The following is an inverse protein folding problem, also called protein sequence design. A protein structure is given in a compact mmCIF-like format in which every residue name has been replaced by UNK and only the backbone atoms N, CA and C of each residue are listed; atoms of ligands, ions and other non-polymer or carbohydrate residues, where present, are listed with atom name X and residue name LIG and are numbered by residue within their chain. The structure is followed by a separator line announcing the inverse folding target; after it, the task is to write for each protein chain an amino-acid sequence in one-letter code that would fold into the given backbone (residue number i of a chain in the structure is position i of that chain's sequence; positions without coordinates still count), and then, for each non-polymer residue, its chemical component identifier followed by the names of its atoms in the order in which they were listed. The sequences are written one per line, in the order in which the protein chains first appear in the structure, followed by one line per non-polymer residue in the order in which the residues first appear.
data_IF_455429525860
#
_entry.id   IF_455429525860
#
_cell.length_a   1.000
_cell.length_b   1.000
_cell.length_c   1.000
_cell.angle_alpha   90.00
_cell.angle_beta   90.00
_cell.angle_gamma   90.00
#
_symmetry.space_group_name_H-M   'P 1'
#
loop_
_entity.id
_entity.type
_entity.pdbx_description
1 polymer ?
#
# COMPACT_ATOMS: atom_id res chain seq x y z
N UNK A 1 44.82 -6.62 -55.21
CA UNK A 1 44.67 -8.12 -56.19
C UNK A 1 44.01 -9.17 -55.05
N UNK A 2 43.24 -9.74 -55.87
CA UNK A 2 42.35 -11.23 -55.02
C UNK A 2 41.80 -10.69 -53.64
N UNK A 3 40.54 -10.63 -54.33
CA UNK A 3 38.63 -11.64 -54.49
C UNK A 3 38.80 -12.86 -53.98
N UNK A 4 38.29 -13.62 -53.27
CA UNK A 4 37.01 -14.42 -53.02
C UNK A 4 36.33 -14.68 -52.31
N UNK A 5 35.61 -15.17 -51.55
CA UNK A 5 34.16 -15.40 -51.19
C UNK A 5 34.42 -16.59 -49.98
N UNK A 6 33.01 -15.89 -49.20
CA UNK A 6 32.49 -17.42 -48.40
C UNK A 6 31.54 -17.19 -47.61
N UNK A 7 30.52 -17.04 -47.95
CA UNK A 7 29.06 -17.19 -46.85
C UNK A 7 28.66 -18.01 -45.99
N UNK A 8 28.13 -17.56 -45.20
CA UNK A 8 27.08 -18.06 -44.08
C UNK A 8 27.63 -18.73 -42.49
N UNK A 9 27.63 -18.51 -41.53
CA UNK A 9 25.80 -17.78 -40.78
C UNK A 9 25.89 -17.85 -39.61
N UNK A 10 24.88 -17.26 -39.08
CA UNK A 10 24.14 -16.92 -37.85
C UNK A 10 24.90 -16.20 -36.84
N UNK A 11 24.06 -15.22 -36.63
CA UNK A 11 23.33 -14.39 -35.50
C UNK A 11 23.93 -14.77 -34.61
N UNK A 12 24.30 -13.59 -33.23
CA UNK A 12 23.29 -12.99 -32.27
C UNK A 12 24.29 -12.10 -31.60
N UNK A 13 23.81 -11.19 -31.47
CA UNK A 13 24.04 -9.56 -30.56
C UNK A 13 23.26 -8.62 -31.26
N UNK A 14 22.23 -8.42 -31.20
CA UNK A 14 21.26 -6.94 -31.16
C UNK A 14 20.06 -7.26 -30.40
N UNK A 15 20.23 -6.52 -29.17
CA UNK A 15 18.63 -7.19 -28.09
C UNK A 15 19.43 -6.32 -26.71
N UNK A 16 19.82 -5.32 -26.86
CA UNK A 16 19.72 -4.30 -25.91
C UNK A 16 19.19 -3.69 -26.65
N UNK A 17 18.10 -2.67 -25.73
CA UNK A 17 16.97 -1.45 -26.08
C UNK A 17 15.79 -2.40 -26.91
N UNK A 18 14.95 -2.77 -25.92
CA UNK A 18 13.59 -2.96 -26.20
C UNK A 18 12.46 -3.28 -25.00
N UNK A 19 12.40 -2.73 -24.09
CA UNK A 19 10.97 -3.29 -23.33
C UNK A 19 10.49 -1.88 -22.98
N UNK A 20 10.12 -0.66 -23.82
CA UNK A 20 9.35 0.01 -23.58
C UNK A 20 8.11 -0.43 -23.64
N UNK A 21 6.74 0.27 -23.18
CA UNK A 21 4.82 -0.14 -23.39
C UNK A 21 4.63 -1.57 -23.40
N UNK A 22 3.75 -2.33 -22.39
CA UNK A 22 2.74 -2.60 -22.41
C UNK A 22 1.90 -2.92 -20.78
N UNK A 23 2.02 -1.92 -19.50
CA UNK A 23 1.10 -2.29 -18.93
C UNK A 23 -0.07 -0.81 -18.62
N UNK A 24 -1.06 -0.35 -18.50
CA UNK A 24 -1.96 -1.25 -18.11
C UNK A 24 -3.44 -0.04 -19.33
N UNK A 25 -3.84 -1.19 -19.84
CA UNK A 25 -5.15 -0.28 -20.28
C UNK A 25 -6.52 -1.24 -19.77
N UNK A 26 -6.69 -1.16 -18.96
CA UNK A 26 -7.76 -1.92 -17.98
C UNK A 26 -9.42 -1.70 -18.85
N UNK A 27 -9.56 -2.50 -19.97
CA UNK A 27 -10.95 -2.61 -20.56
C UNK A 27 -10.35 -3.59 -21.52
N UNK A 28 -11.63 -4.76 -21.24
CA UNK A 28 -12.13 -5.93 -21.98
C UNK A 28 -11.86 -6.27 -23.09
N UNK A 29 -11.41 -7.97 -23.40
CA UNK A 29 -11.37 -9.12 -24.05
C UNK A 29 -9.69 -9.71 -24.56
N UNK A 30 -9.65 -10.72 -24.34
CA UNK A 30 -8.41 -11.42 -24.73
C UNK A 30 -8.05 -11.11 -25.80
N UNK A 31 -6.22 -11.63 -25.72
CA UNK A 31 -5.41 -11.91 -26.25
C UNK A 31 -4.17 -12.53 -25.26
N UNK A 32 -4.13 -13.49 -25.78
CA UNK A 32 -2.58 -14.10 -25.50
C UNK A 32 -1.14 -13.76 -25.43
N UNK A 33 -0.09 -14.04 -24.73
CA UNK A 33 1.20 -13.97 -25.04
C UNK A 33 2.33 -12.99 -25.01
N UNK A 34 2.68 -12.42 -23.37
CA UNK A 34 3.08 -11.60 -23.13
C UNK A 34 3.97 -12.43 -21.54
N UNK A 35 4.56 -13.27 -21.47
CA UNK A 35 5.17 -14.33 -20.52
C UNK A 35 6.86 -13.78 -20.35
N UNK A 36 7.20 -12.92 -19.68
CA UNK A 36 8.75 -12.29 -19.31
C UNK A 36 8.64 -13.12 -18.39
N UNK A 37 10.19 -13.58 -17.59
CA UNK A 37 10.16 -14.25 -16.27
C UNK A 37 9.32 -13.66 -15.44
N UNK A 38 8.69 -14.45 -14.75
CA UNK A 38 7.89 -14.20 -13.45
C UNK A 38 8.37 -14.20 -12.55
N UNK A 39 9.97 -12.92 -12.07
CA UNK A 39 9.32 -13.09 -10.53
C UNK A 39 8.24 -13.69 -10.24
N UNK A 40 8.06 -14.79 -9.32
CA UNK A 40 6.71 -15.11 -8.78
C UNK A 40 6.77 -14.26 -7.39
N UNK A 41 5.50 -12.82 -7.66
CA UNK A 41 5.13 -12.73 -6.94
C UNK A 41 4.38 -14.04 -6.05
N UNK A 42 5.00 -14.11 -4.94
CA UNK A 42 4.47 -15.75 -3.84
C UNK A 42 3.02 -14.25 -3.26
N UNK A 43 2.54 -13.30 -3.31
CA UNK A 43 1.38 -12.62 -2.83
C UNK A 43 0.08 -13.62 -2.75
N UNK A 44 -0.11 -14.79 -2.49
CA UNK A 44 -1.35 -15.39 -2.20
C UNK A 44 -2.14 -14.29 -1.38
N UNK A 45 -2.91 -13.92 -2.76
CA UNK A 45 -4.36 -12.84 -2.02
C UNK A 45 -5.16 -13.91 -1.19
N UNK A 46 -4.67 -14.58 0.31
CA UNK A 46 -5.89 -14.72 1.24
C UNK A 46 -6.99 -14.42 0.91
N UNK A 47 -8.02 -15.44 1.45
CA UNK A 47 -9.51 -14.76 1.93
C UNK A 47 -9.87 -13.53 2.68
N UNK A 48 -10.79 -13.15 2.56
CA UNK A 48 -10.98 -11.80 2.79
C UNK A 48 -10.89 -12.18 4.33
N UNK A 49 -9.82 -11.27 5.01
CA UNK A 49 -9.47 -11.72 6.81
C UNK A 49 -10.22 -10.44 7.14
N UNK A 50 -11.41 -10.77 7.30
CA UNK A 50 -12.22 -9.74 8.39
C UNK A 50 -11.85 -10.02 10.05
N UNK A 51 -10.69 -9.26 10.06
CA UNK A 51 -10.10 -9.56 11.54
C UNK A 51 -11.30 -9.13 12.46
N UNK A 52 -11.45 -9.49 13.10
CA UNK A 52 -12.58 -9.25 14.04
C UNK A 52 -12.04 -8.14 14.79
N UNK A 53 -13.03 -7.10 15.00
CA UNK A 53 -12.31 -5.85 15.05
C UNK A 53 -12.58 -5.80 16.89
N UNK A 54 -13.28 -6.70 17.28
CA UNK A 54 -13.78 -7.00 19.18
C UNK A 54 -12.78 -7.43 19.57
N UNK A 55 -11.63 -8.12 18.91
CA UNK A 55 -10.23 -8.65 19.16
C UNK A 55 -9.15 -7.57 18.95
N UNK A 56 -8.93 -6.84 18.24
CA UNK A 56 -8.26 -6.45 17.87
C UNK A 56 -7.81 -5.40 19.39
N UNK A 57 -8.50 -4.79 20.03
CA UNK A 57 -8.36 -4.19 21.23
C UNK A 57 -7.67 -4.48 22.57
N UNK A 58 -7.98 -6.45 22.32
CA UNK A 58 -7.07 -6.92 22.84
C UNK A 58 -5.49 -7.48 22.57
N UNK A 59 -5.61 -7.93 21.32
CA UNK A 59 -4.35 -7.81 20.64
C UNK A 59 -3.23 -6.95 20.50
N UNK A 60 -3.73 -5.67 20.08
CA UNK A 60 -2.93 -4.77 19.25
C UNK A 60 -2.21 -3.75 20.73
N UNK A 61 -1.00 -4.30 21.11
CA UNK A 61 -0.15 -3.79 22.29
C UNK A 61 1.02 -2.80 21.48
N UNK A 62 1.18 -1.80 21.85
CA UNK A 62 2.51 -0.17 21.86
C UNK A 62 3.57 -1.53 21.54
N UNK A 63 4.33 -1.23 20.47
CA UNK A 63 5.71 -1.67 20.30
C UNK A 63 5.16 -3.26 19.91
N UNK A 64 4.53 -4.08 19.95
CA UNK A 64 4.75 -5.49 19.46
C UNK A 64 5.29 -5.36 18.11
N UNK A 65 6.23 -6.80 18.26
CA UNK A 65 6.79 -7.21 17.18
C UNK A 65 5.77 -7.61 16.24
N UNK A 66 6.30 -7.57 14.60
CA UNK A 66 5.44 -7.91 13.68
C UNK A 66 5.22 -9.41 13.26
N UNK A 67 6.12 -10.30 13.46
CA UNK A 67 5.71 -11.67 13.55
C UNK A 67 4.89 -11.93 14.66
N UNK A 68 4.67 -11.07 15.91
CA UNK A 68 3.23 -11.24 16.22
C UNK A 68 2.23 -11.04 15.97
N UNK A 69 2.23 -10.06 14.73
CA UNK A 69 0.93 -10.33 13.64
C UNK A 69 0.70 -11.24 12.94
N UNK A 70 2.04 -11.70 12.23
CA UNK A 70 2.11 -12.82 11.23
C UNK A 70 1.50 -13.91 11.95
N UNK A 71 1.89 -14.19 13.00
CA UNK A 71 1.73 -15.28 13.76
C UNK A 71 0.12 -15.90 14.33
N UNK A 72 -0.54 -14.64 14.29
CA UNK A 72 -2.01 -14.46 14.85
C UNK A 72 -2.72 -14.40 13.45
N UNK A 73 -2.53 -13.83 12.31
CA UNK A 73 -3.21 -13.21 11.57
C UNK A 73 -2.61 -13.39 9.69
N UNK A 74 -1.73 -14.80 9.75
CA UNK A 74 -1.06 -14.94 8.81
C UNK A 74 -1.47 -14.76 7.44
N UNK A 75 -2.43 -14.48 7.14
CA UNK A 75 -3.44 -14.27 5.51
C UNK A 75 -3.13 -12.88 5.88
N UNK A 76 -2.21 -12.24 5.04
CA UNK A 76 -2.64 -10.19 4.87
C UNK A 76 -2.75 -9.92 3.54
N UNK A 77 -3.37 -9.00 3.11
CA UNK A 77 -3.48 -8.79 1.72
C UNK A 77 -2.29 -7.60 1.60
N UNK A 78 -1.72 -7.31 2.01
CA UNK A 78 0.06 -6.86 1.90
C UNK A 78 1.29 -7.23 3.24
N UNK A 79 1.87 -7.33 2.69
CA UNK A 79 3.25 -7.20 3.61
C UNK A 79 4.36 -6.44 3.00
N UNK A 80 4.93 -5.60 3.00
CA UNK A 80 5.77 -4.61 2.21
C UNK A 80 6.83 -4.36 3.47
N UNK A 81 8.34 -4.55 3.62
CA UNK A 81 9.61 -4.26 4.45
C UNK A 81 9.95 -3.85 3.17
N UNK A 82 10.58 -2.62 3.45
CA UNK A 82 11.41 -1.60 3.18
C UNK A 82 13.06 -1.67 3.55
N UNK A 83 13.88 -1.27 2.87
CA UNK A 83 15.46 -1.69 3.25
C UNK A 83 15.51 0.33 3.93
N UNK A 84 15.21 1.15 3.26
CA UNK A 84 14.94 2.30 3.83
C UNK A 84 13.59 2.59 4.23
N UNK A 85 13.24 3.03 5.42
CA UNK A 85 12.21 4.08 5.80
C UNK A 85 11.33 4.59 5.08
N UNK A 86 10.40 4.35 4.65
CA UNK A 86 9.45 5.40 4.10
C UNK A 86 8.95 6.32 4.50
N UNK A 87 9.14 7.80 4.44
CA UNK A 87 7.93 8.70 5.02
C UNK A 87 6.29 8.48 4.84
N UNK A 88 5.91 8.58 5.83
CA UNK A 88 4.32 8.07 6.03
C UNK A 88 3.73 9.56 6.94
N UNK A 89 2.64 10.17 6.32
CA UNK A 89 1.80 11.47 6.55
C UNK A 89 1.30 10.94 7.71
N UNK A 90 1.02 11.18 8.99
CA UNK A 90 -0.11 11.23 9.82
C UNK A 90 -0.20 12.81 10.80
N UNK A 91 -1.44 12.87 10.80
CA UNK A 91 -1.89 14.25 11.80
C UNK A 91 -0.82 15.23 11.35
N UNK A 92 -0.27 15.44 9.82
CA UNK A 92 0.44 16.72 9.57
C UNK A 92 1.80 16.40 9.61
N UNK A 93 2.28 15.26 10.16
CA UNK A 93 3.34 14.80 10.59
C UNK A 93 4.12 13.58 9.57
N UNK A 94 5.19 13.45 9.31
CA UNK A 94 6.18 12.21 8.58
C UNK A 94 6.81 11.80 9.93
N UNK A 95 6.34 10.56 9.86
CA UNK A 95 6.77 9.27 10.54
C UNK A 95 7.71 8.54 9.14
N UNK A 96 8.85 7.57 9.94
CA UNK A 96 9.63 6.50 9.17
C UNK A 96 9.57 5.27 9.66
N UNK A 97 8.58 4.52 8.46
CA UNK A 97 8.31 3.69 8.45
C UNK A 97 8.74 2.58 7.61
N UNK A 98 9.10 1.28 8.15
CA UNK A 98 9.79 0.59 7.53
C UNK A 98 9.31 -1.31 6.99
N UNK A 99 8.07 -1.47 7.73
CA UNK A 99 7.48 -2.53 7.61
C UNK A 99 6.08 -2.18 7.25
N UNK A 100 5.11 -2.47 6.74
CA UNK A 100 3.43 -2.64 6.32
C UNK A 100 2.86 -3.96 6.17
N UNK A 101 2.14 -3.85 7.67
CA UNK A 101 1.48 -5.18 7.45
C UNK A 101 -0.57 -4.87 7.28
N UNK A 102 -0.80 -4.90 5.84
CA UNK A 102 -2.11 -4.24 5.61
C UNK A 102 -3.42 -5.45 5.56
N UNK A 103 -4.23 -5.77 6.23
CA UNK A 103 -5.80 -6.43 6.08
C UNK A 103 -6.92 -5.47 5.10
N UNK A 104 -7.66 -5.91 4.34
CA UNK A 104 -8.69 -5.50 3.94
C UNK A 104 -9.77 -6.47 3.32
N UNK A 105 -10.75 -5.78 4.12
CA UNK A 105 -11.81 -6.72 3.98
C UNK A 105 -13.16 -5.75 3.50
N UNK A 106 -14.19 -6.69 2.70
CA UNK A 106 -15.35 -6.11 2.04
C UNK A 106 -16.27 -6.73 2.63
N UNK A 107 -17.74 -6.50 2.60
CA UNK A 107 -18.98 -7.17 2.60
C UNK A 107 -19.52 -6.82 1.50
N UNK A 108 -20.24 -7.55 1.18
CA UNK A 108 -21.10 -7.01 -0.25
C UNK A 108 -22.16 -7.49 0.89
N UNK A 109 -23.34 -6.93 -0.11
CA UNK A 109 -25.11 -7.01 0.35
C UNK A 109 -25.47 -7.17 -1.21
N UNK A 110 -26.64 -8.04 -1.74
CA UNK A 110 -27.57 -7.88 -2.78
C UNK A 110 -28.22 -6.77 -2.85
N UNK A 111 -28.50 -6.21 -3.93
CA UNK A 111 -29.51 -4.87 -4.02
C UNK A 111 -30.18 -5.44 -5.36
N UNK A 112 -31.82 -4.77 -5.42
CA UNK A 112 -32.23 -4.74 -6.55
C UNK A 112 -31.74 -3.27 -7.75
N UNK A 113 -31.68 -3.12 -8.27
CA UNK A 113 -31.36 -2.15 -9.22
C UNK A 113 -29.42 -1.98 -9.36
N UNK A 114 -28.96 -2.77 -8.66
CA UNK A 114 -27.18 -2.03 -8.72
C UNK A 114 -26.76 -2.13 -9.90
N UNK A 115 -26.46 -0.99 -10.37
CA UNK A 115 -25.61 -1.39 -11.70
C UNK A 115 -24.55 -2.10 -11.95
N UNK A 116 -24.68 -2.96 -11.53
CA UNK A 116 -23.60 -4.23 -11.65
C UNK A 116 -23.72 -5.14 -10.85
N UNK A 117 -23.62 -6.44 -11.50
CA UNK A 117 -23.86 -7.74 -10.69
C UNK A 117 -25.27 -7.79 -9.65
N UNK A 118 -25.53 -6.92 -9.03
CA UNK A 118 -26.79 -6.75 -8.53
C UNK A 118 -26.42 -6.71 -6.85
N UNK A 119 -25.43 -6.15 -6.94
CA UNK A 119 -24.36 -6.66 -5.42
C UNK A 119 -23.90 -4.88 -5.42
N UNK A 120 -23.70 -4.51 -4.01
CA UNK A 120 -23.06 -3.40 -3.49
C UNK A 120 -22.36 -4.05 -2.55
N UNK A 121 -21.57 -2.67 -2.44
CA UNK A 121 -20.14 -3.26 -1.18
C UNK A 121 -21.28 -2.95 -0.06
N UNK A 122 -21.49 -3.21 1.39
CA UNK A 122 -22.16 -2.58 2.71
C UNK A 122 -21.05 -2.50 3.18
N UNK A 123 -20.30 -3.30 3.63
CA UNK A 123 -19.13 -2.57 4.71
C UNK A 123 -17.63 -2.67 4.11
N UNK A 124 -16.67 -1.62 4.36
CA UNK A 124 -15.24 -1.73 3.91
C UNK A 124 -14.93 -1.63 5.42
N UNK A 125 -13.50 -2.96 5.47
CA UNK A 125 -12.57 -2.79 6.72
C UNK A 125 -11.14 -2.45 5.90
N UNK A 126 -10.42 -1.72 6.50
CA UNK A 126 -9.08 -1.88 6.10
C UNK A 126 -8.32 -1.44 7.55
N UNK A 127 -7.15 -2.39 7.75
CA UNK A 127 -6.42 -2.51 9.41
C UNK A 127 -4.96 -2.53 8.49
N UNK A 128 -4.58 -1.63 9.09
CA UNK A 128 -2.94 -1.20 8.96
C UNK A 128 -2.01 -1.33 9.82
N UNK A 129 -0.94 -2.19 10.18
CA UNK A 129 0.07 -1.76 10.73
C UNK A 129 1.52 -1.64 10.07
N UNK A 130 2.04 -0.27 10.79
CA UNK A 130 2.56 0.27 10.78
C UNK A 130 3.89 0.22 11.73
N UNK A 131 5.05 -0.19 11.56
CA UNK A 131 6.56 -0.67 12.03
C UNK A 131 7.61 0.14 11.79
N UNK A 132 8.33 0.22 12.68
CA UNK A 132 9.54 1.22 12.52
C UNK A 132 10.58 0.48 13.37
N UNK A 133 11.70 -0.08 13.02
CA UNK A 133 12.46 -0.97 13.75
C UNK A 133 12.04 -1.88 14.65
N UNK A 134 11.34 -2.50 14.10
CA UNK A 134 10.21 -4.11 14.15
C UNK A 134 9.33 -3.55 15.37
N UNK A 135 9.09 -2.93 15.48
CA UNK A 135 8.63 -2.37 16.86
C UNK A 135 6.85 -1.44 15.80
N UNK A 136 5.61 -2.04 16.41
CA UNK A 136 4.51 -1.17 16.24
C UNK A 136 4.33 0.08 16.90
N UNK A 137 4.42 1.16 15.85
CA UNK A 137 4.43 2.96 16.15
C UNK A 137 2.99 3.34 15.54
N UNK A 138 2.41 2.79 14.49
CA UNK A 138 0.83 3.43 13.85
C UNK A 138 0.07 2.41 13.80
N UNK A 139 -0.61 2.20 14.79
CA UNK A 139 -1.96 1.15 14.24
C UNK A 139 -3.24 2.13 13.54
N UNK A 140 -4.20 1.95 12.74
CA UNK A 140 -4.86 2.34 11.79
C UNK A 140 -5.90 1.37 11.43
N UNK A 141 -7.35 1.52 11.98
CA UNK A 141 -8.92 1.24 11.50
C UNK A 141 -9.31 2.11 10.21
N UNK A 142 -9.68 2.23 9.64
CA UNK A 142 -10.99 2.37 8.85
C UNK A 142 -12.14 1.48 8.69
N UNK A 143 -13.38 1.68 8.88
CA UNK A 143 -14.35 0.89 9.28
C UNK A 143 -15.15 1.99 8.41
N UNK A 144 -16.04 1.26 7.33
CA UNK A 144 -17.00 2.17 6.86
C UNK A 144 -18.03 0.66 6.62
N UNK A 145 -19.20 1.85 6.62
CA UNK A 145 -20.60 0.86 6.41
C UNK A 145 -21.42 1.83 5.27
N UNK A 146 -22.11 0.91 4.94
CA UNK A 146 -22.54 2.12 3.51
C UNK A 146 -24.11 1.92 4.67
N UNK A 147 -24.85 3.43 4.37
CA UNK A 147 -25.98 3.91 4.71
C UNK A 147 -26.59 4.51 3.68
N UNK A 148 -27.65 3.94 2.98
CA UNK A 148 -28.67 4.67 2.17
C UNK A 148 -27.52 4.82 0.43
N UNK A 149 -27.32 6.22 0.45
CA UNK A 149 -26.25 6.26 -0.41
C UNK A 149 -25.19 6.57 -0.24
N UNK A 150 -24.60 6.80 0.61
CA UNK A 150 -23.40 7.23 1.31
C UNK A 150 -22.57 6.32 2.09
N UNK A 151 -21.52 6.41 2.25
CA UNK A 151 -20.25 5.14 3.00
C UNK A 151 -20.51 6.21 4.70
N UNK A 152 -20.51 5.56 5.48
CA UNK A 152 -20.36 6.79 6.83
C UNK A 152 -19.40 5.45 7.58
N UNK A 153 -18.33 6.30 8.17
CA UNK A 153 -17.47 5.69 9.12
C UNK A 153 -18.04 5.10 10.53
N UNK A 154 -17.64 4.32 10.84
CA UNK A 154 -18.09 3.57 12.13
C UNK A 154 -17.38 4.03 13.39
N UNK A 155 -17.94 3.87 15.23
CA UNK A 155 -16.97 3.52 15.79
C UNK A 155 -15.69 3.26 15.85
N UNK A 156 -16.06 1.98 15.12
CA UNK A 156 -14.06 1.23 14.97
C UNK A 156 -13.28 1.70 14.49
N UNK A 157 -13.52 3.12 13.58
CA UNK A 157 -12.19 3.84 13.05
C UNK A 157 -11.51 4.29 14.16
N UNK A 158 -10.40 4.32 13.99
CA UNK A 158 -8.91 4.58 14.74
C UNK A 158 -9.33 6.35 14.72
N UNK A 159 -9.16 7.23 15.56
CA UNK A 159 -8.84 8.53 15.63
C UNK A 159 -8.22 9.65 15.03
N UNK A 160 -6.43 8.68 14.73
CA UNK A 160 -6.23 9.42 13.66
C UNK A 160 -6.39 8.72 11.88
N UNK A 161 -7.28 8.12 11.93
CA UNK A 161 -7.73 8.49 10.52
C UNK A 161 -8.53 9.16 10.34
N UNK A 162 -9.77 9.22 11.76
CA UNK A 162 -11.16 10.36 11.45
C UNK A 162 -10.22 11.84 11.52
N UNK A 163 -8.98 12.20 11.90
CA UNK A 163 -8.67 13.65 12.10
C UNK A 163 -8.40 13.57 10.76
N UNK A 164 -7.72 12.82 9.87
CA UNK A 164 -7.31 13.04 8.98
C UNK A 164 -8.44 13.39 7.73
N UNK A 165 -9.28 12.42 7.69
CA UNK A 165 -10.68 12.98 6.68
C UNK A 165 -11.21 14.46 7.57
N UNK A 166 -11.61 14.41 8.88
CA UNK A 166 -11.85 16.19 9.23
C UNK A 166 -11.10 16.97 8.93
N UNK A 167 -9.88 16.74 8.69
CA UNK A 167 -8.82 18.04 8.06
C UNK A 167 -8.98 18.35 6.68
N UNK A 168 -9.83 17.46 5.81
CA UNK A 168 -10.53 17.44 4.35
C UNK A 168 -9.04 16.35 3.57
N UNK A 169 -8.28 15.72 4.30
CA UNK A 169 -7.61 14.28 3.50
C UNK A 169 -8.67 13.33 3.11
N UNK A 170 -8.03 12.94 1.73
CA UNK A 170 -8.64 11.97 0.95
C UNK A 170 -8.66 10.51 1.62
N UNK A 171 -9.40 9.91 2.17
CA UNK A 171 -9.58 8.01 2.37
C UNK A 171 -8.45 7.47 1.82
N UNK A 172 -8.49 7.55 0.70
CA UNK A 172 -7.70 6.86 -0.34
C UNK A 172 -6.17 7.34 0.05
N UNK A 173 -5.66 8.64 0.24
CA UNK A 173 -4.47 9.22 0.37
C UNK A 173 -4.09 8.51 1.60
N UNK A 174 -4.86 8.21 2.77
CA UNK A 174 -4.24 7.93 4.28
C UNK A 174 -3.58 6.97 3.99
N UNK A 175 -4.56 5.58 3.15
CA UNK A 175 -3.55 4.09 3.10
C UNK A 175 -3.45 4.22 1.83
N UNK A 176 -2.27 4.68 1.55
CA UNK A 176 -1.80 4.42 0.19
C UNK A 176 -2.01 2.99 -0.45
N UNK A 177 -2.07 2.77 -0.91
CA UNK A 177 -2.34 1.39 -2.19
C UNK A 177 -1.00 1.08 -2.33
N UNK A 178 -0.49 -0.25 -1.93
CA UNK A 178 0.93 -0.41 -1.59
C UNK A 178 1.44 -0.29 -2.84
N UNK A 179 0.93 0.16 -4.09
CA UNK A 179 1.32 1.02 -5.23
C UNK A 179 1.98 1.98 -4.73
N UNK A 180 1.19 2.73 -4.13
CA UNK A 180 1.64 4.50 -3.80
C UNK A 180 2.96 4.39 -2.66
N UNK A 181 2.70 3.81 -1.88
CA UNK A 181 4.11 3.67 -1.03
C UNK A 181 4.93 2.79 -1.69
N UNK A 182 5.07 1.99 -2.36
CA UNK A 182 6.18 1.16 -3.48
C UNK A 182 6.53 2.51 -4.57
N UNK A 183 6.06 3.35 -5.19
CA UNK A 183 6.52 4.45 -6.04
C UNK A 183 7.31 5.34 -5.26
N UNK A 184 6.84 5.79 -4.27
CA UNK A 184 7.52 6.48 -3.84
C UNK A 184 9.08 6.37 -3.25
N UNK A 185 8.95 4.96 -2.71
CA UNK A 185 9.70 3.98 -1.75
C UNK A 185 11.20 3.68 -3.44
N UNK A 186 10.56 3.62 -4.45
CA UNK A 186 11.43 3.55 -5.49
C UNK A 186 11.70 5.07 -6.26
N UNK A 187 10.77 6.12 -6.23
CA UNK A 187 11.27 7.38 -6.25
C UNK A 187 12.41 7.96 -5.32
N UNK A 188 12.58 7.52 -4.07
CA UNK A 188 13.34 8.42 -2.94
C UNK A 188 14.60 7.80 -3.06
N UNK A 189 14.58 6.36 -3.29
CA UNK A 189 15.78 5.21 -2.84
C UNK A 189 16.17 4.51 -3.77
N UNK A 190 15.28 4.11 -4.94
CA UNK A 190 15.83 3.91 -6.41
C UNK A 190 16.04 4.11 -7.44
N UNK A 191 15.88 5.76 -6.97
CA UNK A 191 16.24 6.54 -7.86
C UNK A 191 15.27 6.00 -9.55
N UNK A 192 14.26 5.36 -9.13
CA UNK A 192 12.72 5.39 -10.29
C UNK A 192 11.73 6.27 -10.49
N UNK A 193 11.67 6.43 -11.71
CA UNK A 193 10.28 7.29 -12.32
C UNK A 193 9.15 6.25 -11.59
N UNK A 194 8.33 7.07 -10.58
CA UNK A 194 7.27 6.60 -10.34
C UNK A 194 6.57 6.08 -11.80
N UNK A 195 5.62 4.68 -12.14
CA UNK A 195 4.51 4.53 -13.23
C UNK A 195 3.27 4.77 -13.01
N UNK A 196 2.74 5.82 -11.94
CA UNK A 196 1.57 6.10 -12.07
C UNK A 196 1.81 7.56 -11.61
N UNK A 197 2.26 9.05 -11.91
CA UNK A 197 2.21 10.46 -11.58
C UNK A 197 0.91 10.95 -11.61
N UNK A 198 0.52 11.83 -10.50
CA UNK A 198 -0.25 12.67 -10.46
C UNK A 198 -1.50 12.03 -9.53
N UNK A 199 -1.15 10.48 -8.95
CA UNK A 199 -2.57 10.10 -8.48
C UNK A 199 -2.25 9.87 -6.64
N UNK A 200 -0.82 9.85 -5.85
CA UNK A 200 -0.93 9.58 -4.82
C UNK A 200 -0.63 11.40 -4.22
N UNK A 201 -0.82 11.02 -2.81
CA UNK A 201 -0.24 12.51 -1.91
C UNK A 201 1.16 12.91 -2.39
N UNK A 202 1.75 12.24 -2.33
CA UNK A 202 3.32 12.49 -2.20
C UNK A 202 3.74 13.28 -3.96
N UNK A 203 2.94 12.82 -4.77
CA UNK A 203 3.37 13.57 -6.21
C UNK A 203 2.85 15.48 -5.96
N UNK A 204 2.50 15.83 -5.33
CA UNK A 204 2.39 17.10 -4.88
C UNK A 204 4.02 17.66 -5.19
N UNK A 205 3.77 18.60 -5.72
CA UNK A 205 5.46 19.07 -6.29
C UNK A 205 6.12 20.46 -4.75
N UNK A 206 7.40 19.43 -4.54
CA UNK A 206 7.51 19.67 -3.59
C UNK A 206 8.21 18.60 -2.40
N UNK A 207 7.37 17.56 -2.15
CA UNK A 207 7.24 16.95 -1.23
C UNK A 207 8.43 15.82 -1.05
N UNK A 208 9.33 15.16 -2.04
CA UNK A 208 10.25 14.63 -1.55
C UNK A 208 11.70 15.44 -1.12
N UNK A 209 11.75 16.53 -1.64
CA UNK A 209 12.37 17.93 -0.48
C UNK A 209 11.50 18.04 0.62
N UNK A 210 10.71 18.57 0.68
CA UNK A 210 10.14 18.82 2.30
C UNK A 210 10.60 17.26 3.09
N UNK A 211 10.50 16.57 2.35
CA UNK A 211 10.20 15.15 3.52
C UNK A 211 12.47 15.00 3.82
N UNK A 212 12.75 14.81 3.00
CA UNK A 212 14.64 14.89 3.31
C UNK A 212 14.68 15.73 4.01
N UNK A 213 14.34 17.30 4.31
CA UNK A 213 14.64 18.50 5.13
C UNK A 213 13.78 18.71 6.22
N UNK A 214 12.63 17.66 6.34
CA UNK A 214 11.84 18.22 8.05
C UNK A 214 12.99 17.50 9.07
N UNK A 215 13.07 18.72 9.70
CA UNK A 215 14.20 18.48 11.19
C UNK A 215 13.38 17.63 11.82
N UNK A 216 12.29 17.39 12.30
CA UNK A 216 11.18 16.41 13.18
C UNK A 216 11.71 14.88 12.37
N UNK A 217 11.19 14.70 11.41
CA UNK A 217 11.51 13.53 10.47
C UNK A 217 13.09 12.82 10.68
N UNK A 218 13.88 13.90 10.21
CA UNK A 218 15.23 13.48 10.56
C UNK A 218 15.42 13.16 11.91
N UNK A 219 15.15 13.29 12.84
CA UNK A 219 15.28 13.38 14.66
C UNK A 219 14.68 12.12 14.63
N UNK A 220 13.16 11.56 14.23
CA UNK A 220 12.65 10.38 14.16
C UNK A 220 13.29 9.65 13.26
N UNK A 221 13.35 9.58 12.72
CA UNK A 221 14.85 8.34 11.93
C UNK A 221 15.58 8.11 12.36
N UNK A 222 16.83 8.90 12.83
CA UNK A 222 17.94 8.69 13.83
C UNK A 222 17.61 8.06 14.96
N UNK A 223 16.93 8.85 15.61
CA UNK A 223 16.21 8.02 17.24
C UNK A 223 15.40 7.25 17.74
N UNK A 224 14.44 7.26 16.42
CA UNK A 224 13.31 6.49 16.77
C UNK A 224 12.13 7.92 17.71
N UNK A 225 10.86 7.21 17.84
CA UNK A 225 9.90 7.97 18.09
C UNK A 225 8.60 6.83 19.13
N UNK A 226 7.77 7.61 20.09
CA UNK A 226 7.13 6.50 20.83
C UNK A 226 5.90 6.04 19.53
N UNK A 227 5.53 5.18 20.34
CA UNK A 227 4.46 4.29 19.68
C UNK A 227 2.69 5.39 19.94
N UNK A 228 2.30 5.60 18.82
CA UNK A 228 0.98 6.22 18.78
C UNK A 228 -0.16 5.34 18.72
N UNK A 229 -0.19 3.97 18.89
CA UNK A 229 -1.10 3.06 19.36
C UNK A 229 -1.74 3.57 20.32
N UNK A 230 -3.20 3.91 19.62
CA UNK A 230 -4.39 3.98 20.70
C UNK A 230 -5.59 3.16 20.24
N UNK A 231 -5.96 2.44 20.95
CA UNK A 231 -7.10 1.38 20.62
C UNK A 231 -7.93 1.14 21.31
N UNK A 232 -8.12 2.56 22.49
CA UNK A 232 -9.00 2.88 23.24
C UNK A 232 -10.56 2.79 22.95
N UNK A 233 -10.51 3.75 21.27
CA UNK A 233 -12.15 3.27 20.86
C UNK A 233 -12.32 1.74 19.98
N UNK A 234 -11.29 1.00 19.92
CA UNK A 234 -12.05 -0.02 19.93
C UNK A 234 -13.09 -0.93 20.34
N UNK A 235 -13.90 -1.84 19.72
CA UNK A 235 -14.95 -2.48 20.56
C UNK A 235 -14.32 -3.89 21.78
#
# INVERSE_FOLDING_TARGET
MNSFTGRKGIARRAGRIAVLLCVFTGLYANTAKCRGPQSKDQTELGPVVTLDLGRLKHFVKKDMAPDSVLARYPKTNGHLTFLEPVPYLIDGQLYPIDRVILYTGARSQKVEGAQFSGVQTAERNRITFLFFREKLKIFVVRHEVRKGHSDVMTQHTTQNFLRFVEQGGNPGDFFPHGGCLWQLYRKLYMKMPPLLEGHCYWDKPGFSKEVMEDPDYQRRLKAGYESTVDVSRLP
#
